data_IF_311286117643
#
_entry.id   IF_311286117643
#
_cell.length_a   1.000
_cell.length_b   1.000
_cell.length_c   1.000
_cell.angle_alpha   90.00
_cell.angle_beta   90.00
_cell.angle_gamma   90.00
#
_symmetry.space_group_name_H-M   'P 1'
#
loop_
_entity.id
_entity.type
_entity.pdbx_description
1 polymer ?
#
# COMPACT_ATOMS: atom_id res chain seq x y z
N UNK A 1 -29.55 -3.03 -10.64
CA UNK A 1 -28.52 -3.44 -9.83
C UNK A 1 -29.76 -3.93 -8.73
N UNK A 2 -29.11 -5.55 -8.10
CA UNK A 2 -29.81 -5.91 -7.06
C UNK A 2 -30.31 -5.50 -6.02
N UNK A 3 -31.86 -5.41 -5.43
CA UNK A 3 -31.87 -4.99 -4.54
C UNK A 3 -31.31 -4.85 -3.10
N UNK A 4 -30.61 -6.73 -2.50
CA UNK A 4 -30.19 -6.52 -1.69
C UNK A 4 -28.66 -5.56 -1.60
N UNK A 5 -28.20 -5.46 -2.59
CA UNK A 5 -26.69 -4.80 -2.88
C UNK A 5 -27.02 -3.28 -2.42
N UNK A 6 -28.21 -2.95 -2.79
CA UNK A 6 -28.11 -1.41 -2.94
C UNK A 6 -28.50 -1.09 -1.59
N UNK A 7 -29.58 -1.93 -0.76
CA UNK A 7 -30.09 -2.02 0.86
C UNK A 7 -28.07 -1.89 1.83
N UNK A 8 -27.50 -2.82 1.39
CA UNK A 8 -26.45 -2.87 1.88
C UNK A 8 -25.12 -1.46 1.37
N UNK A 9 -25.29 -0.88 0.96
CA UNK A 9 -24.76 0.26 0.53
C UNK A 9 -25.52 1.35 1.13
N UNK A 10 -26.62 1.76 1.38
CA UNK A 10 -27.79 1.87 1.80
C UNK A 10 -27.23 2.18 3.56
N UNK A 11 -27.00 1.15 4.11
CA UNK A 11 -26.64 0.57 5.36
C UNK A 11 -25.79 1.63 5.71
N UNK A 12 -24.51 1.47 5.08
CA UNK A 12 -23.21 1.76 4.98
C UNK A 12 -23.31 2.88 5.01
N UNK A 13 -23.82 3.69 4.28
CA UNK A 13 -23.91 5.14 3.58
C UNK A 13 -24.75 6.11 5.28
N UNK A 14 -25.88 4.97 5.63
CA UNK A 14 -26.74 5.42 6.96
C UNK A 14 -25.47 5.76 7.79
N UNK A 15 -24.92 4.54 8.14
CA UNK A 15 -24.16 4.13 9.55
C UNK A 15 -22.70 5.45 9.40
N UNK A 16 -22.14 5.55 8.37
CA UNK A 16 -21.03 6.39 8.22
C UNK A 16 -21.66 8.11 8.58
N UNK A 17 -22.29 8.49 8.06
CA UNK A 17 -23.05 9.61 8.54
C UNK A 17 -23.21 9.36 9.79
N UNK A 18 -23.65 8.91 10.51
CA UNK A 18 -23.46 8.89 12.33
C UNK A 18 -22.30 9.72 12.75
N UNK A 19 -20.86 9.08 11.96
CA UNK A 19 -19.27 9.04 12.64
C UNK A 19 -19.31 10.70 13.06
N UNK A 20 -18.91 10.89 13.83
CA UNK A 20 -18.06 12.30 14.25
C UNK A 20 -16.62 12.38 13.62
N UNK A 21 -16.08 11.05 13.30
CA UNK A 21 -14.67 11.32 12.37
C UNK A 21 -14.55 12.03 11.39
N UNK A 22 -13.38 11.73 10.43
CA UNK A 22 -13.22 12.09 9.24
C UNK A 22 -13.79 10.67 8.55
N UNK A 23 -14.52 11.13 7.65
CA UNK A 23 -16.10 9.62 7.04
C UNK A 23 -14.69 10.04 5.62
N UNK A 24 -14.24 8.22 5.19
CA UNK A 24 -13.99 8.31 4.04
C UNK A 24 -15.08 7.22 3.44
N UNK A 25 -14.70 7.04 2.29
CA UNK A 25 -15.30 5.88 1.62
C UNK A 25 -13.78 5.18 0.47
N UNK A 26 -13.83 4.19 0.51
CA UNK A 26 -12.89 3.09 -1.01
C UNK A 26 -14.10 2.67 -1.70
N UNK A 27 -13.95 2.95 -3.26
CA UNK A 27 -14.31 2.09 -4.19
C UNK A 27 -13.25 1.81 -5.18
N UNK A 28 -13.41 0.54 -5.15
CA UNK A 28 -12.59 -0.29 -5.94
C UNK A 28 -13.05 -1.26 -7.07
N UNK A 29 -11.64 -2.37 -7.54
CA UNK A 29 -11.79 -3.22 -8.39
C UNK A 29 -11.35 -4.42 -8.09
N UNK A 30 -10.98 -5.35 -8.60
CA UNK A 30 -10.33 -6.22 -7.91
C UNK A 30 -10.36 -7.76 -9.24
N UNK A 31 -8.82 -8.47 -9.77
CA UNK A 31 -8.35 -8.81 -10.60
C UNK A 31 -9.80 -10.33 -10.71
N UNK A 32 -10.07 -10.39 -9.17
CA UNK A 32 -10.61 -11.62 -9.52
C UNK A 32 -12.00 -11.52 -10.24
N UNK A 33 -12.69 -12.30 -10.83
CA UNK A 33 -14.01 -12.01 -11.65
C UNK A 33 -14.99 -12.49 -10.23
N UNK A 34 -15.46 -10.69 -10.29
CA UNK A 34 -16.82 -11.06 -8.82
C UNK A 34 -17.89 -11.30 -9.80
N UNK A 35 -18.98 -11.97 -9.39
CA UNK A 35 -20.02 -12.00 -10.26
C UNK A 35 -20.77 -10.77 -10.06
N UNK A 36 -20.50 -10.17 -8.17
CA UNK A 36 -21.23 -9.23 -8.10
C UNK A 36 -20.38 -7.95 -7.32
N UNK A 37 -21.12 -6.72 -6.61
CA UNK A 37 -20.68 -5.96 -6.06
C UNK A 37 -20.47 -6.54 -4.78
N UNK A 38 -19.25 -6.04 -3.92
CA UNK A 38 -19.14 -6.68 -2.62
C UNK A 38 -18.68 -5.13 -1.31
N UNK A 39 -19.39 -5.36 -0.36
CA UNK A 39 -19.55 -4.52 0.83
C UNK A 39 -18.18 -4.83 1.37
N UNK A 40 -17.42 -4.29 1.89
CA UNK A 40 -15.89 -4.88 2.35
C UNK A 40 -15.97 -4.34 3.67
N UNK A 41 -15.33 -5.39 4.55
CA UNK A 41 -15.73 -4.52 6.22
C UNK A 41 -15.35 -3.27 6.33
N UNK A 42 -15.86 -2.33 7.44
CA UNK A 42 -15.72 -1.33 7.73
C UNK A 42 -14.01 -1.10 8.00
N UNK A 43 -13.32 0.10 8.28
CA UNK A 43 -12.35 0.35 8.26
C UNK A 43 -12.40 1.31 9.61
N UNK A 44 -11.85 1.09 11.06
CA UNK A 44 -12.07 2.37 11.95
C UNK A 44 -11.01 2.93 12.39
N UNK A 45 -10.34 3.44 12.35
CA UNK A 45 -8.96 3.85 13.61
C UNK A 45 -9.39 5.39 14.33
N UNK A 46 -8.48 5.84 15.21
CA UNK A 46 -8.70 7.06 15.90
C UNK A 46 -9.74 8.54 15.04
N UNK A 47 -8.93 8.49 14.39
CA UNK A 47 -9.63 9.81 13.58
C UNK A 47 -10.12 9.98 11.89
N UNK A 48 -10.32 8.77 11.94
CA UNK A 48 -11.37 8.04 10.89
C UNK A 48 -11.95 7.16 10.53
N UNK A 49 -13.29 7.03 9.88
CA UNK A 49 -14.16 5.80 9.08
C UNK A 49 -14.07 5.84 7.78
N UNK A 50 -13.60 4.40 7.63
CA UNK A 50 -13.90 4.08 6.31
C UNK A 50 -15.01 2.92 5.45
N UNK A 51 -15.83 3.29 4.36
CA UNK A 51 -16.30 1.87 4.23
C UNK A 51 -16.15 1.83 2.86
N UNK A 52 -16.07 0.48 2.73
CA UNK A 52 -15.18 -0.09 1.34
C UNK A 52 -15.86 -1.32 0.32
N UNK A 53 -15.73 -0.58 -1.07
CA UNK A 53 -17.08 -1.33 -1.90
C UNK A 53 -16.01 -1.75 -3.03
N UNK A 54 -16.21 -3.07 -3.81
CA UNK A 54 -15.86 -3.34 -4.89
C UNK A 54 -16.79 -3.27 -5.64
N UNK A 55 -16.67 -3.12 -6.51
CA UNK A 55 -17.24 -2.93 -7.87
C UNK A 55 -16.68 -3.50 -9.06
N UNK A 56 -17.23 -4.01 -9.63
CA UNK A 56 -17.44 -4.99 -11.09
C UNK A 56 -17.76 -4.15 -12.57
N UNK A 57 -18.89 -3.29 -12.50
CA UNK A 57 -19.91 -2.87 -13.75
C UNK A 57 -19.88 -1.16 -13.30
N UNK A 58 -20.14 -0.19 -14.24
CA UNK A 58 -20.19 1.11 -14.75
C UNK A 58 -21.14 1.56 -13.52
N UNK A 59 -22.02 0.84 -13.38
CA UNK A 59 -23.78 1.10 -13.09
C UNK A 59 -23.32 0.82 -11.32
N UNK A 60 -22.96 0.00 -11.10
CA UNK A 60 -22.91 -0.45 -9.57
C UNK A 60 -21.93 0.62 -9.12
N UNK A 61 -20.56 1.41 -9.76
CA UNK A 61 -19.78 2.32 -9.54
C UNK A 61 -20.56 3.79 -9.75
N UNK A 62 -21.23 3.98 -10.45
CA UNK A 62 -22.13 5.08 -10.56
C UNK A 62 -23.29 5.36 -9.41
N UNK A 63 -23.77 4.28 -8.86
CA UNK A 63 -24.51 4.25 -7.79
C UNK A 63 -23.88 4.67 -6.39
N UNK A 64 -22.87 3.75 -6.64
CA UNK A 64 -21.89 4.13 -4.67
C UNK A 64 -21.69 5.68 -5.15
N UNK A 65 -20.52 6.07 -6.13
CA UNK A 65 -20.71 7.40 -6.05
C UNK A 65 -21.74 8.68 -6.06
N UNK A 66 -22.81 7.90 -6.66
CA UNK A 66 -24.17 9.34 -6.31
C UNK A 66 -24.45 9.28 -4.78
N UNK A 67 -24.52 8.15 -3.99
CA UNK A 67 -24.75 7.65 -2.60
C UNK A 67 -23.28 8.37 -1.37
N UNK A 68 -22.07 8.41 -2.30
CA UNK A 68 -21.19 8.85 -1.06
C UNK A 68 -20.93 10.26 -1.24
N UNK A 69 -21.52 10.93 -2.21
CA UNK A 69 -21.28 12.40 -2.48
C UNK A 69 -21.57 13.35 -1.59
N UNK A 70 -21.43 14.31 -0.70
CA UNK A 70 -21.95 14.95 -0.01
C UNK A 70 -22.19 14.50 1.76
N UNK A 71 -21.88 12.99 1.63
CA UNK A 71 -22.02 12.25 3.04
C UNK A 71 -20.59 11.95 3.40
N UNK A 72 -19.53 11.91 2.53
CA UNK A 72 -18.23 11.43 2.99
C UNK A 72 -17.67 12.60 2.59
N UNK A 73 -16.23 13.01 3.64
CA UNK A 73 -14.98 13.66 3.22
C UNK A 73 -14.30 13.48 1.93
N UNK A 74 -13.98 12.30 2.12
CA UNK A 74 -12.93 11.87 0.89
C UNK A 74 -13.28 10.58 0.52
N UNK A 75 -13.46 10.64 -1.15
CA UNK A 75 -13.88 9.33 -2.26
C UNK A 75 -12.52 9.02 -2.42
N UNK A 76 -11.98 7.91 -1.96
CA UNK A 76 -10.89 7.03 -2.41
C UNK A 76 -10.68 6.27 -4.00
N UNK A 77 -10.54 6.38 -5.19
CA UNK A 77 -11.01 5.61 -5.87
C UNK A 77 -10.15 5.02 -6.62
N UNK A 78 -10.13 3.92 -6.89
CA UNK A 78 -8.76 2.90 -7.25
C UNK A 78 -8.10 3.25 -8.88
N UNK A 79 -7.55 4.15 -8.80
CA UNK A 79 -6.86 4.26 -10.47
C UNK A 79 -5.77 3.25 -10.64
N UNK A 80 -5.50 1.30 -10.16
CA UNK A 80 -5.09 0.66 -10.96
C UNK A 80 -5.89 -0.21 -11.96
N UNK A 81 -5.74 -0.49 -13.10
CA UNK A 81 -6.60 -0.65 -13.81
C UNK A 81 -6.54 -2.31 -13.81
N UNK A 82 -7.16 -3.07 -12.87
CA UNK A 82 -7.39 -4.35 -12.87
C UNK A 82 -8.68 -5.03 -13.51
N UNK A 83 -9.50 -4.31 -14.05
CA UNK A 83 -10.94 -4.55 -14.94
C UNK A 83 -10.92 -3.34 -16.00
N UNK A 84 -11.56 -3.26 -17.04
CA UNK A 84 -11.73 -2.31 -17.94
C UNK A 84 -12.85 -1.86 -17.74
N UNK A 85 -12.40 -0.89 -16.73
CA UNK A 85 -13.44 -0.21 -15.71
C UNK A 85 -12.66 1.10 -15.32
N UNK A 86 -13.07 2.58 -15.64
CA UNK A 86 -12.59 3.49 -15.06
C UNK A 86 -13.30 3.88 -14.09
N UNK A 87 -12.78 3.92 -13.08
CA UNK A 87 -13.47 4.18 -11.73
C UNK A 87 -13.01 5.91 -11.70
N UNK A 88 -11.77 6.33 -11.90
CA UNK A 88 -11.82 7.93 -12.05
C UNK A 88 -12.57 8.81 -13.30
N UNK A 89 -12.52 8.42 -13.67
CA UNK A 89 -13.75 9.01 -15.29
C UNK A 89 -15.29 9.31 -14.63
N UNK A 90 -15.66 7.62 -13.55
CA UNK A 90 -17.40 7.79 -13.47
C UNK A 90 -16.95 8.74 -12.31
N UNK A 91 -15.98 8.51 -11.11
CA UNK A 91 -16.29 9.76 -10.18
C UNK A 91 -16.11 11.06 -10.46
N UNK A 92 -15.34 11.19 -11.23
CA UNK A 92 -15.67 12.88 -11.35
C UNK A 92 -16.75 13.64 -11.66
N UNK A 93 -17.59 12.48 -12.71
CA UNK A 93 -19.10 12.71 -13.32
C UNK A 93 -20.22 12.72 -12.28
N UNK A 94 -20.09 11.77 -10.76
CA UNK A 94 -20.88 11.96 -9.90
C UNK A 94 -20.40 12.30 -8.98
N UNK A 95 -19.26 12.61 -8.77
CA UNK A 95 -18.99 13.09 -7.20
C UNK A 95 -18.70 14.94 -7.27
N UNK A 96 -19.70 15.24 -7.01
CA UNK A 96 -18.91 16.88 -6.65
C UNK A 96 -19.07 17.84 -5.44
N UNK A 97 -19.61 17.09 -4.09
CA UNK A 97 -19.04 17.68 -2.98
C UNK A 97 -17.85 17.12 -2.28
N UNK A 98 -17.59 15.69 -2.20
CA UNK A 98 -16.92 15.22 -1.63
C UNK A 98 -15.45 15.24 -2.47
N UNK A 99 -14.41 15.32 -1.48
CA UNK A 99 -13.34 15.23 -2.33
C UNK A 99 -12.77 13.74 -2.74
N UNK A 100 -12.38 13.80 -4.27
CA UNK A 100 -12.17 12.95 -4.94
C UNK A 100 -10.14 12.44 -4.66
N UNK A 101 -9.96 11.35 -4.27
CA UNK A 101 -8.29 11.02 -3.98
C UNK A 101 -7.95 9.75 -5.17
N UNK A 102 -7.13 9.64 -5.74
CA UNK A 102 -6.33 8.97 -6.53
C UNK A 102 -5.97 7.74 -5.30
N UNK A 103 -6.37 6.40 -5.61
CA UNK A 103 -6.14 5.36 -4.41
C UNK A 103 -5.45 4.18 -5.01
N UNK A 104 -4.45 4.02 -4.60
CA UNK A 104 -3.23 2.50 -5.30
C UNK A 104 -3.77 1.74 -3.92
N UNK A 105 -4.83 0.55 -4.21
CA UNK A 105 -5.03 -0.47 -2.94
C UNK A 105 -3.77 -1.74 -3.14
N UNK A 106 -2.97 -1.76 -4.03
CA UNK A 106 -2.02 -2.73 -4.28
C UNK A 106 -1.04 -2.24 -3.35
N UNK A 107 -0.86 -0.70 -3.54
CA UNK A 107 0.41 -0.15 -2.75
C UNK A 107 0.25 -0.19 -1.34
N UNK A 108 -0.87 -0.59 -0.59
CA UNK A 108 -1.53 -0.07 0.44
C UNK A 108 -1.09 -2.17 0.98
N UNK A 109 -1.42 -2.81 0.16
CA UNK A 109 -1.19 -4.28 0.52
C UNK A 109 0.49 -4.78 0.87
N UNK A 110 1.11 -3.96 -0.50
CA UNK A 110 2.51 -3.96 -0.77
C UNK A 110 2.80 -3.36 0.67
N UNK A 111 2.65 -2.20 1.53
CA UNK A 111 3.11 -1.14 3.07
C UNK A 111 2.50 -2.53 3.85
N UNK A 112 1.01 -2.97 4.26
CA UNK A 112 1.00 -3.81 5.10
C UNK A 112 1.89 -5.26 5.33
N UNK A 113 2.02 -5.59 3.66
CA UNK A 113 3.08 -6.81 3.90
C UNK A 113 4.38 -6.65 4.53
N UNK A 114 5.10 -5.72 4.15
CA UNK A 114 6.50 -4.81 4.46
C UNK A 114 6.42 -4.62 6.03
N UNK A 115 5.15 -4.34 6.41
CA UNK A 115 5.03 -3.90 7.66
C UNK A 115 4.96 -5.69 8.87
N UNK A 116 4.19 -5.70 8.45
CA UNK A 116 4.30 -7.31 8.85
C UNK A 116 5.41 -8.18 8.69
N UNK A 117 6.10 -8.12 8.02
CA UNK A 117 7.05 -9.06 8.07
C UNK A 117 8.27 -8.21 8.76
N UNK A 118 7.95 -6.83 9.03
CA UNK A 118 9.42 -6.14 9.85
C UNK A 118 9.27 -6.64 10.76
N UNK A 119 7.81 -5.90 11.24
CA UNK A 119 7.26 -6.20 12.96
C UNK A 119 7.78 -7.88 13.64
N UNK A 120 7.52 -8.75 12.66
CA UNK A 120 7.84 -10.25 13.05
C UNK A 120 9.63 -10.50 13.14
N UNK A 121 10.47 -9.62 12.26
CA UNK A 121 11.73 -9.52 12.43
C UNK A 121 12.22 -8.70 12.97
N UNK A 122 11.54 -7.72 13.85
CA UNK A 122 12.11 -6.70 14.60
C UNK A 122 13.07 -5.65 13.79
N UNK A 123 12.68 -5.54 12.47
CA UNK A 123 13.43 -4.82 11.42
C UNK A 123 14.61 -5.49 11.01
N UNK A 124 15.05 -6.55 11.46
CA UNK A 124 16.21 -7.61 11.48
C UNK A 124 16.12 -8.39 9.73
N UNK A 125 16.29 -7.92 9.00
CA UNK A 125 15.86 -8.73 7.66
C UNK A 125 17.17 -9.14 7.36
N UNK A 126 18.14 -8.52 7.39
CA UNK A 126 19.12 -8.51 7.06
C UNK A 126 19.54 -10.67 6.91
N UNK A 127 20.08 -11.02 6.09
CA UNK A 127 20.34 -12.45 5.78
C UNK A 127 18.77 -13.40 6.23
N UNK A 128 17.84 -12.73 6.11
CA UNK A 128 16.90 -13.41 5.95
C UNK A 128 16.29 -14.21 5.09
N UNK A 129 15.75 -14.89 4.30
CA UNK A 129 15.36 -15.80 3.33
C UNK A 129 13.66 -15.82 3.02
N UNK A 130 13.03 -14.95 2.42
CA UNK A 130 11.76 -15.05 2.02
C UNK A 130 11.08 -15.43 0.59
N UNK A 131 10.25 -15.98 0.97
CA UNK A 131 9.72 -17.07 -0.16
C UNK A 131 8.48 -16.20 -0.59
N UNK A 132 8.40 -16.01 -1.65
CA UNK A 132 6.97 -15.26 -2.64
C UNK A 132 6.35 -16.02 -3.10
N UNK A 133 5.11 -16.10 -3.38
CA UNK A 133 4.16 -17.02 -4.05
C UNK A 133 3.30 -15.71 -5.18
N UNK A 134 4.08 -16.15 -6.17
CA UNK A 134 3.40 -14.95 -7.68
C UNK A 134 4.21 -14.30 -7.63
N UNK A 135 4.20 -13.93 -9.65
CA UNK A 135 5.02 -12.50 -10.01
C UNK A 135 4.01 -11.80 -10.52
N UNK A 136 3.34 -11.08 -9.42
CA UNK A 136 2.22 -10.00 -9.93
C UNK A 136 2.95 -8.71 -9.68
N UNK A 137 2.02 -7.53 -9.42
CA UNK A 137 2.67 -6.40 -9.17
C UNK A 137 2.77 -6.69 -7.41
N UNK A 138 1.56 -6.76 -6.60
CA UNK A 138 2.22 -7.08 -5.56
C UNK A 138 3.54 -7.78 -4.86
N UNK A 139 3.42 -8.85 -5.56
CA UNK A 139 4.81 -10.11 -5.33
C UNK A 139 6.18 -8.68 -5.45
N UNK A 140 5.71 -8.54 -6.46
CA UNK A 140 7.29 -7.12 -7.57
C UNK A 140 7.40 -6.34 -6.45
N UNK A 141 6.67 -5.70 -6.21
CA UNK A 141 6.94 -4.53 -5.10
C UNK A 141 6.98 -5.05 -3.68
N UNK A 142 6.53 -6.04 -3.44
CA UNK A 142 7.09 -6.40 -2.03
C UNK A 142 8.43 -7.24 -1.99
N UNK A 143 9.01 -7.59 -3.07
CA UNK A 143 9.99 -8.32 -3.38
C UNK A 143 11.10 -7.13 -3.54
N UNK A 144 10.83 -6.50 -4.27
CA UNK A 144 11.77 -5.13 -4.08
C UNK A 144 12.14 -4.28 -2.88
N UNK A 145 10.94 -3.89 -2.23
CA UNK A 145 10.90 -3.55 -1.08
C UNK A 145 12.41 -4.33 0.30
N UNK A 146 11.81 -5.61 0.39
CA UNK A 146 12.76 -6.46 1.41
C UNK A 146 14.03 -6.60 0.52
N UNK A 147 13.81 -7.03 -0.45
CA UNK A 147 15.61 -7.15 -0.66
C UNK A 147 16.22 -5.88 -0.73
N UNK A 148 15.90 -4.82 -0.96
CA UNK A 148 16.71 -3.04 -0.56
C UNK A 148 16.85 -3.22 1.03
N UNK A 149 16.24 -3.95 1.93
CA UNK A 149 16.11 -4.44 3.30
C UNK A 149 17.54 -5.33 3.84
N UNK A 150 18.18 -6.05 2.56
CA UNK A 150 19.02 -6.63 2.55
C UNK A 150 18.22 -8.06 2.48
N UNK A 151 16.84 -8.73 2.56
CA UNK A 151 16.59 -10.03 2.53
C UNK A 151 17.01 -10.56 1.18
N UNK A 152 17.13 -11.61 1.11
CA UNK A 152 17.24 -12.57 0.13
C UNK A 152 15.77 -13.16 -0.36
N UNK A 153 15.25 -12.65 -2.00
CA UNK A 153 13.98 -13.22 -2.18
C UNK A 153 14.09 -14.01 -2.73
N UNK A 154 13.12 -15.66 -3.19
CA UNK A 154 12.60 -16.27 -3.73
C UNK A 154 11.39 -16.14 -4.45
N UNK A 155 11.13 -15.87 -5.73
CA UNK A 155 9.95 -16.12 -6.05
C UNK A 155 9.78 -17.46 -6.83
N UNK A 156 8.30 -17.79 -6.76
CA UNK A 156 7.78 -19.00 -7.10
C UNK A 156 6.67 -18.53 -7.94
N UNK A 157 6.42 -18.74 -9.03
CA UNK A 157 5.69 -18.71 -9.97
C UNK A 157 4.62 -19.70 -11.01
N UNK A 158 3.23 -20.60 -10.83
CA UNK A 158 3.58 -21.14 -12.45
C UNK A 158 3.81 -21.00 -13.79
N UNK A 159 3.99 -19.78 -13.85
CA UNK A 159 4.80 -19.76 -15.09
C UNK A 159 6.26 -18.59 -14.99
N UNK A 160 7.25 -19.84 -15.07
CA UNK A 160 8.63 -19.43 -13.89
C UNK A 160 9.38 -18.60 -15.22
N UNK A 161 8.65 -18.29 -16.48
CA UNK A 161 9.28 -16.90 -17.77
C UNK A 161 9.21 -15.92 -17.55
N UNK A 162 7.77 -16.05 -16.58
CA UNK A 162 7.22 -14.52 -16.38
C UNK A 162 8.06 -13.78 -15.62
N UNK A 163 8.05 -15.22 -13.96
CA UNK A 163 8.28 -14.48 -12.80
C UNK A 163 9.84 -14.40 -13.12
N UNK A 164 10.56 -14.99 -14.22
CA UNK A 164 12.15 -14.95 -14.42
C UNK A 164 12.46 -13.30 -14.56
N UNK A 165 11.34 -12.77 -16.21
CA UNK A 165 11.41 -11.58 -16.23
C UNK A 165 11.11 -10.67 -15.74
N UNK A 166 10.54 -10.81 -14.78
CA UNK A 166 10.04 -9.73 -13.93
C UNK A 166 10.85 -9.38 -12.46
N UNK A 167 12.02 -10.60 -12.13
CA UNK A 167 12.92 -10.98 -11.39
C UNK A 167 14.55 -10.45 -12.26
N UNK A 168 14.57 -10.19 -13.25
CA UNK A 168 15.19 -9.62 -14.05
C UNK A 168 15.52 -8.35 -14.30
N UNK A 169 14.11 -7.79 -14.46
CA UNK A 169 13.70 -6.22 -14.37
C UNK A 169 13.94 -5.29 -12.48
N UNK A 170 13.41 -6.30 -11.61
CA UNK A 170 13.82 -6.04 -10.35
C UNK A 170 15.25 -6.01 -10.03
N UNK A 171 16.02 -6.82 -10.04
CA UNK A 171 17.29 -6.70 -9.67
C UNK A 171 18.01 -5.56 -10.88
N UNK A 172 17.53 -5.38 -11.98
CA UNK A 172 18.55 -4.10 -12.85
C UNK A 172 18.32 -3.09 -12.25
N UNK A 173 17.22 -2.51 -11.13
CA UNK A 173 17.12 -1.56 -10.43
C UNK A 173 17.23 -1.48 -8.94
N UNK A 174 17.42 -2.87 -8.64
CA UNK A 174 18.43 -2.62 -7.07
C UNK A 174 19.78 -1.81 -6.95
N UNK A 175 19.72 -0.98 -5.75
CA UNK A 175 21.20 -0.11 -5.69
C UNK A 175 22.33 -0.92 -5.93
N UNK A 176 23.19 -0.60 -6.75
CA UNK A 176 24.69 -0.83 -6.95
C UNK A 176 25.65 -1.67 -6.00
N UNK A 177 24.93 -1.34 -4.98
CA UNK A 177 25.96 -1.69 -3.57
C UNK A 177 24.95 -2.82 -3.23
N UNK A 178 23.67 -2.91 -3.10
CA UNK A 178 23.13 -4.02 -2.90
C UNK A 178 23.96 -6.04 -2.60
N UNK A 179 23.75 -5.87 -1.14
CA UNK A 179 23.85 -7.57 -0.60
C UNK A 179 22.99 -8.15 -1.15
N UNK A 180 21.94 -8.23 -1.43
CA UNK A 180 20.92 -9.02 -1.89
C UNK A 180 20.16 -9.05 -2.87
N UNK A 181 19.59 -10.30 -3.38
CA UNK A 181 19.38 -10.87 -4.71
C UNK A 181 18.16 -10.73 -4.79
N UNK A 182 17.04 -10.95 -5.69
CA UNK A 182 16.05 -11.31 -5.70
C UNK A 182 15.96 -12.65 -7.20
N UNK A 183 15.40 -13.77 -6.91
CA UNK A 183 15.61 -14.98 -7.96
C UNK A 183 14.28 -15.62 -8.53
N UNK A 184 14.00 -16.10 -9.14
CA UNK A 184 12.75 -16.80 -9.79
C UNK A 184 13.44 -18.62 -9.55
N UNK A 185 12.65 -19.30 -8.72
CA UNK A 185 12.89 -20.50 -8.87
C UNK A 185 11.93 -21.28 -9.46
N UNK A 186 12.12 -22.66 -10.05
CA UNK A 186 11.15 -23.08 -10.67
C UNK A 186 10.75 -24.48 -9.81
N UNK A 187 11.65 -24.92 -9.11
CA UNK A 187 11.48 -26.25 -7.97
C UNK A 187 11.41 -25.56 -6.51
N UNK A 188 10.41 -25.96 -5.25
CA UNK A 188 11.17 -25.46 -4.29
C UNK A 188 12.12 -26.94 -3.57
N UNK A 189 12.89 -26.29 -2.77
CA UNK A 189 14.18 -27.02 -2.19
C UNK A 189 13.48 -28.14 -1.08
N UNK A 190 14.76 -29.50 -0.66
CA UNK A 190 14.08 -30.28 0.23
C UNK A 190 13.95 -29.72 1.74
N UNK A 191 14.97 -28.95 1.88
CA UNK A 191 15.38 -28.57 3.14
C UNK A 191 14.30 -27.08 3.54
N UNK A 192 14.45 -27.00 4.95
CA UNK A 192 13.73 -25.57 5.79
C UNK A 192 14.84 -24.95 5.49
N UNK A 193 14.32 -23.80 4.60
CA UNK A 193 15.87 -22.65 4.21
C UNK A 193 14.94 -21.27 4.33
N UNK A 194 13.61 -21.06 4.63
CA UNK A 194 12.87 -20.07 4.60
C UNK A 194 12.83 -19.32 5.40
N UNK A 195 12.60 -18.08 5.91
CA UNK A 195 12.71 -17.45 7.32
C UNK A 195 11.10 -17.01 7.20
N UNK A 196 10.35 -16.67 6.18
CA UNK A 196 9.02 -16.51 5.65
C UNK A 196 8.86 -16.89 4.19
N UNK A 197 7.30 -17.02 4.74
CA UNK A 197 6.69 -17.24 3.73
C UNK A 197 5.41 -16.34 2.82
N UNK A 198 5.56 -15.98 2.00
CA UNK A 198 4.52 -14.60 1.37
C UNK A 198 3.48 -14.85 0.54
N UNK A 199 2.05 -14.76 0.40
CA UNK A 199 1.64 -15.41 -0.99
C UNK A 199 0.49 -14.42 -1.44
N UNK A 200 0.31 -14.24 -2.80
CA UNK A 200 -0.37 -13.10 -3.54
C UNK A 200 -0.97 -13.86 -4.68
N UNK A 201 -1.71 -14.94 -4.55
CA UNK A 201 -1.77 -15.43 -5.69
C UNK A 201 -3.58 -15.48 -5.45
N UNK A 202 -3.80 -15.21 -6.88
CA UNK A 202 -5.34 -15.39 -7.16
C UNK A 202 -6.20 -16.60 -7.17
N UNK A 203 -5.69 -17.64 -6.54
CA UNK A 203 -5.69 -18.96 -6.04
C UNK A 203 -6.20 -19.51 -4.97
N UNK A 204 -6.72 -20.50 -4.50
CA UNK A 204 -7.05 -20.94 -3.25
C UNK A 204 -6.47 -22.12 -2.93
N UNK A 205 -5.72 -22.28 -1.84
CA UNK A 205 -4.76 -23.42 -1.30
C UNK A 205 -3.72 -23.78 -1.98
N UNK A 206 -2.96 -22.16 -2.55
CA UNK A 206 -1.45 -22.64 -3.43
C UNK A 206 -0.51 -23.03 -2.82
N UNK A 207 -0.66 -22.73 -1.10
CA UNK A 207 0.53 -23.12 -0.22
C UNK A 207 -0.27 -24.51 0.03
N UNK A 208 0.50 -25.61 -0.30
CA UNK A 208 0.40 -27.10 0.48
C UNK A 208 1.58 -27.37 1.54
N UNK A 209 0.69 -28.55 2.29
CA UNK A 209 1.15 -28.63 3.39
C UNK A 209 3.27 -29.18 3.77
N UNK A 210 3.31 -29.66 2.46
CA UNK A 210 5.24 -29.52 2.30
C UNK A 210 6.02 -27.53 2.38
N UNK A 211 4.83 -27.21 1.91
CA UNK A 211 5.48 -25.68 1.88
C UNK A 211 5.42 -25.55 3.05
N UNK A 212 4.73 -26.04 4.50
CA UNK A 212 5.05 -25.39 5.61
C UNK A 212 6.48 -25.77 6.07
N UNK A 213 6.54 -27.21 6.00
CA UNK A 213 8.44 -27.65 6.37
C UNK A 213 9.23 -27.04 5.71
N UNK A 214 9.09 -25.96 4.87
CA UNK A 214 10.29 -25.38 4.48
C UNK A 214 10.75 -24.00 5.00
N UNK A 215 9.60 -23.78 5.90
CA UNK A 215 9.62 -22.69 6.56
C UNK A 215 10.70 -23.01 8.09
N UNK A 216 10.90 -21.96 8.31
CA UNK A 216 12.19 -22.54 9.52
C UNK A 216 11.30 -22.63 10.95
N UNK A 217 11.19 -22.86 12.22
CA UNK A 217 10.55 -22.52 13.29
C UNK A 217 11.03 -21.64 13.93
N UNK A 218 9.72 -20.92 14.07
CA UNK A 218 9.86 -19.32 13.98
C UNK A 218 9.36 -18.08 13.14
N UNK A 219 9.37 -19.14 12.31
CA UNK A 219 9.12 -17.83 10.92
C UNK A 219 7.71 -17.62 10.80
N UNK A 220 7.50 -16.60 9.70
CA UNK A 220 6.05 -15.78 9.86
C UNK A 220 5.64 -16.91 7.88
N UNK A 221 4.28 -17.02 7.86
CA UNK A 221 3.56 -17.13 6.41
C UNK A 221 2.80 -16.10 6.49
N UNK A 222 2.27 -15.17 5.47
CA UNK A 222 1.62 -14.54 5.01
C UNK A 222 0.67 -14.79 3.80
N UNK A 223 -1.04 -14.84 4.62
CA UNK A 223 -1.48 -14.94 3.09
C UNK A 223 -2.44 -13.93 3.09
N UNK A 224 -1.70 -13.35 1.63
CA UNK A 224 -1.87 -12.11 0.77
C UNK A 224 -3.22 -12.03 -0.15
N UNK A 225 -3.26 -13.55 -0.79
CA UNK A 225 -4.03 -13.14 -1.86
C UNK A 225 -5.44 -14.12 -1.59
N UNK A 226 -6.07 -14.18 -0.09
CA UNK A 226 -7.43 -14.65 0.44
C UNK A 226 -7.54 -16.34 0.29
N UNK A 227 -7.26 -16.94 1.38
CA UNK A 227 -7.82 -18.40 1.24
C UNK A 227 -6.57 -19.00 0.34
N UNK A 228 -5.04 -18.49 0.56
CA UNK A 228 -3.64 -18.73 -0.47
C UNK A 228 -3.25 -20.86 0.80
N UNK A 229 -3.22 -20.68 1.75
CA UNK A 229 -2.93 -21.66 2.70
C UNK A 229 -4.15 -22.64 2.89
N UNK A 230 -3.66 -23.90 2.31
CA UNK A 230 -4.69 -25.06 2.69
C UNK A 230 -4.62 -25.89 4.14
N UNK A 231 -5.75 -26.25 4.30
CA UNK A 231 -6.26 -26.76 5.58
C UNK A 231 -4.94 -27.54 5.95
N UNK A 232 -3.80 -28.23 5.54
CA UNK A 232 -2.77 -28.66 5.40
C UNK A 232 -1.91 -28.16 5.79
N UNK A 233 -1.34 -26.97 4.71
CA UNK A 233 -0.54 -25.84 4.94
C UNK A 233 -0.59 -25.20 6.74
N UNK A 234 -1.68 -25.29 7.32
CA UNK A 234 -2.25 -24.18 8.33
C UNK A 234 -2.17 -25.53 9.49
N UNK A 235 -2.44 -26.77 9.66
CA UNK A 235 -2.25 -27.41 10.60
C UNK A 235 -0.61 -27.65 10.84
N UNK A 236 0.37 -27.90 9.49
CA UNK A 236 1.49 -28.22 9.66
C UNK A 236 2.55 -27.22 10.04
N UNK A 237 2.30 -25.63 9.38
CA UNK A 237 2.50 -24.79 10.17
C UNK A 237 2.35 -24.42 11.43
N UNK A 238 0.80 -24.79 12.16
CA UNK A 238 1.20 -24.64 13.83
C UNK A 238 1.98 -26.09 14.67
N UNK A 239 1.77 -27.41 13.65
CA UNK A 239 3.03 -28.36 14.07
C UNK A 239 4.62 -27.77 14.39
N UNK A 240 5.21 -27.17 12.95
CA UNK A 240 6.31 -26.95 12.63
C UNK A 240 6.77 -25.59 13.87
N UNK A 241 5.50 -25.09 14.04
CA UNK A 241 5.54 -23.61 15.16
C UNK A 241 6.01 -22.45 13.84
N UNK A 242 5.61 -22.05 12.65
CA UNK A 242 5.39 -21.14 11.78
C UNK A 242 4.53 -20.30 12.22
N UNK A 243 4.06 -19.15 12.36
CA UNK A 243 3.37 -18.20 13.08
C UNK A 243 2.78 -18.10 11.32
N UNK A 244 1.25 -18.04 11.26
CA UNK A 244 0.44 -17.72 10.13
C UNK A 244 -0.54 -16.97 10.43
N UNK A 245 -0.13 -15.60 9.65
CA UNK A 245 -0.88 -14.32 9.57
C UNK A 245 -1.73 -14.34 8.03
N UNK A 246 -2.82 -13.49 8.21
CA UNK A 246 -3.88 -13.17 7.14
C UNK A 246 -2.94 -11.68 7.15
N UNK A 247 -3.14 -11.15 5.67
CA UNK A 247 -2.58 -9.88 5.74
C UNK A 247 -3.97 -9.06 5.75
N UNK A 248 -3.66 -8.03 6.69
CA UNK A 248 -4.65 -7.02 7.51
C UNK A 248 -3.80 -5.53 6.53
N UNK A 249 -4.83 -5.46 5.53
CA UNK A 249 -4.41 -4.16 4.51
C UNK A 249 -5.02 -3.03 5.43
N UNK A 250 -5.47 -3.17 6.43
CA UNK A 250 -5.94 -1.63 7.13
C UNK A 250 -4.20 -1.19 8.21
N UNK A 251 -3.09 -2.42 7.69
CA UNK A 251 -1.71 -1.39 8.29
C UNK A 251 -1.19 -0.72 7.59
N UNK A 252 -1.38 -1.01 6.20
CA UNK A 252 -0.97 0.55 5.32
C UNK A 252 -1.97 1.00 4.28
N UNK A 253 -3.41 0.90 4.79
CA UNK A 253 -4.24 1.86 4.64
C UNK A 253 -4.18 3.74 5.09
N UNK A 254 -3.66 3.62 6.11
CA UNK A 254 -3.39 4.62 6.95
C UNK A 254 -2.34 5.54 6.14
N UNK A 255 -1.18 5.03 5.42
CA UNK A 255 -0.81 5.80 4.85
C UNK A 255 -0.74 6.30 3.27
N UNK A 256 -2.00 5.58 2.69
CA UNK A 256 -2.75 6.39 1.84
C UNK A 256 -3.24 7.31 2.36
N UNK A 257 -3.80 7.90 3.38
CA UNK A 257 -4.43 8.54 3.49
C UNK A 257 -3.89 10.12 4.15
N UNK A 258 -2.98 10.03 4.95
CA UNK A 258 -2.21 10.84 5.42
C UNK A 258 -1.90 12.11 4.24
N UNK A 259 -1.45 11.51 3.10
CA UNK A 259 -1.14 12.46 1.82
C UNK A 259 -2.51 13.21 1.59
N UNK A 260 -3.82 13.08 2.19
CA UNK A 260 -4.94 13.48 2.00
C UNK A 260 -5.40 14.16 2.68
N UNK A 261 -4.92 14.41 4.32
CA UNK A 261 -5.91 15.04 5.14
C UNK A 261 -5.40 16.00 5.32
N UNK A 262 -6.37 16.96 5.84
CA UNK A 262 -5.76 19.02 5.79
C UNK A 262 -4.78 18.74 6.65
N UNK A 263 -4.41 18.19 7.62
CA UNK A 263 -3.50 18.59 8.82
C UNK A 263 -2.01 18.39 7.97
N UNK A 264 -1.75 17.32 6.53
CA UNK A 264 -0.88 17.13 5.84
C UNK A 264 -0.53 17.67 5.16
N UNK A 265 -1.73 18.16 3.83
CA UNK A 265 -1.86 19.04 3.34
C UNK A 265 -1.33 20.56 4.07
N UNK A 266 -2.04 21.19 5.04
CA UNK A 266 -1.87 21.90 5.63
C UNK A 266 -0.40 22.44 5.65
N UNK A 267 0.54 21.24 6.45
CA UNK A 267 2.13 20.89 6.39
C UNK A 267 2.62 21.28 5.47
N UNK A 268 2.45 20.62 4.59
CA UNK A 268 2.73 20.51 3.08
C UNK A 268 3.08 21.79 2.49
N UNK A 269 1.83 22.79 2.48
CA UNK A 269 1.38 24.15 2.19
C UNK A 269 2.05 24.99 2.85
N UNK A 270 2.36 24.88 4.06
CA UNK A 270 2.92 25.76 4.59
C UNK A 270 4.41 25.56 4.83
N UNK A 271 4.97 24.44 4.40
CA UNK A 271 6.28 24.30 4.45
C UNK A 271 7.25 24.38 3.17
N UNK A 272 6.09 24.32 2.46
CA UNK A 272 6.25 24.30 0.65
C UNK A 272 6.39 25.78 0.43
N UNK A 273 7.31 26.95 0.36
CA UNK A 273 6.31 28.29 -0.41
C UNK A 273 7.28 29.41 -0.04
N UNK A 274 7.14 30.51 -0.95
CA UNK A 274 7.64 31.46 -1.09
C UNK A 274 7.01 33.06 -0.20
N UNK A 275 7.86 33.23 0.86
CA UNK A 275 7.26 34.50 1.24
C UNK A 275 8.23 35.76 1.47
N UNK A 276 7.74 37.22 1.33
CA UNK A 276 8.45 38.62 1.43
C UNK A 276 8.30 38.58 2.70
N UNK A 277 9.24 38.65 3.27
CA UNK A 277 9.90 39.77 4.38
C UNK A 277 10.16 40.65 4.57
N UNK A 278 9.93 42.13 4.82
CA UNK A 278 10.79 43.37 4.06
C UNK A 278 11.74 42.77 3.12
N UNK A 279 10.89 42.79 2.32
CA UNK A 279 11.53 42.93 0.47
C UNK A 279 11.78 41.99 0.64
N UNK A 280 12.45 40.91 1.25
CA UNK A 280 13.77 39.89 1.43
C UNK A 280 12.67 38.53 0.99
N UNK A 281 12.93 37.77 -0.39
CA UNK A 281 12.45 36.41 -0.59
C UNK A 281 13.02 35.42 0.27
N UNK A 282 12.14 34.75 1.13
CA UNK A 282 12.43 33.83 1.83
C UNK A 282 11.87 32.42 1.25
N UNK A 283 12.51 31.74 0.43
CA UNK A 283 12.19 30.17 -0.07
C UNK A 283 12.69 29.07 0.86
N UNK A 284 11.28 28.38 0.94
CA UNK A 284 11.34 26.93 1.93
C UNK A 284 11.05 25.71 1.25
N UNK A 285 10.91 24.60 1.44
CA UNK A 285 9.92 23.69 0.87
C UNK A 285 10.77 22.79 -0.45
N UNK A 286 11.81 23.04 -0.58
CA UNK A 286 12.23 22.28 -1.92
C UNK A 286 11.68 23.03 -3.15
N UNK A 287 11.54 24.52 -3.14
CA UNK A 287 11.70 25.58 -4.27
C UNK A 287 12.53 25.94 -4.92
N UNK A 288 13.00 25.29 -6.02
CA UNK A 288 14.48 26.30 -6.49
C UNK A 288 14.24 27.67 -6.76
N UNK A 289 14.98 28.19 -6.10
CA UNK A 289 14.85 29.37 -5.78
C UNK A 289 16.05 29.76 -6.80
N UNK A 290 16.07 31.56 -7.87
CA UNK A 290 16.73 32.25 -8.10
C UNK A 290 18.34 32.84 -7.57
N UNK A 291 19.95 32.54 -8.19
CA UNK A 291 20.89 32.90 -7.58
C UNK A 291 20.52 34.26 -6.76
N UNK A 292 20.90 34.34 -5.90
CA UNK A 292 20.74 35.17 -4.55
C UNK A 292 19.45 35.46 -3.63
N UNK A 293 18.33 34.46 -3.85
CA UNK A 293 17.72 34.48 -2.76
C UNK A 293 18.02 33.57 -0.85
N UNK A 294 17.42 33.94 -0.08
CA UNK A 294 17.31 33.58 0.88
C UNK A 294 16.82 31.95 1.13
N UNK A 295 17.65 31.38 2.03
CA UNK A 295 16.72 30.03 1.99
C UNK A 295 16.52 29.54 3.43
N UNK A 296 15.49 29.53 3.74
CA UNK A 296 15.22 29.04 5.32
C UNK A 296 15.02 27.76 5.76
N UNK A 297 16.08 27.25 6.33
CA UNK A 297 16.39 26.01 7.16
C UNK A 297 15.09 25.52 7.76
N UNK A 298 14.72 24.43 7.76
CA UNK A 298 13.80 24.22 8.56
C UNK A 298 14.72 24.09 10.09
N UNK A 299 14.05 25.03 10.78
CA UNK A 299 15.11 24.90 12.31
C UNK A 299 13.96 24.30 13.43
N UNK A 300 14.29 23.27 14.13
CA UNK A 300 13.43 22.80 15.40
C UNK A 300 13.08 23.89 16.41
N UNK A 301 11.62 23.65 16.41
CA UNK A 301 10.85 24.63 17.46
C UNK A 301 11.16 25.27 18.60
N UNK A 302 12.26 26.32 18.15
CA UNK A 302 12.14 27.05 19.68
C UNK A 302 12.48 28.49 18.90
N UNK A 303 11.70 29.07 19.28
CA UNK A 303 11.45 30.24 19.51
C UNK A 303 12.93 31.22 19.57
N UNK A 304 13.51 31.36 18.75
CA UNK A 304 14.91 32.34 19.18
C UNK A 304 14.37 33.50 17.57
N UNK A 305 15.06 34.97 17.89
CA UNK A 305 14.51 35.66 16.80
C UNK A 305 14.79 35.76 15.64
N UNK A 306 14.81 35.84 14.09
CA UNK A 306 15.01 35.84 13.27
C UNK A 306 16.16 36.62 13.52
N UNK A 307 17.29 36.50 13.61
CA UNK A 307 18.87 37.54 13.01
C UNK A 307 19.95 36.57 12.71
N UNK A 308 19.83 35.46 11.65
CA UNK A 308 20.98 34.84 11.71
C UNK A 308 20.86 34.18 10.48
N UNK A 309 20.85 34.70 9.42
CA UNK A 309 20.20 34.12 7.91
C UNK A 309 22.02 34.47 7.29
N UNK A 310 22.47 33.26 7.30
CA UNK A 310 23.69 33.18 6.85
C UNK A 310 23.29 32.63 5.00
N UNK A 311 23.92 33.34 4.59
CA UNK A 311 24.50 33.08 2.91
C UNK A 311 24.67 32.22 2.59
N UNK A 312 24.28 31.29 2.07
CA UNK A 312 24.13 29.68 1.25
C UNK A 312 24.59 29.92 0.00
N UNK A 313 26.00 29.55 -0.29
CA UNK A 313 26.71 29.66 -2.03
C UNK A 313 25.90 28.41 -2.64
N UNK A 314 25.18 28.45 -3.10
CA UNK A 314 25.00 27.73 -4.41
C UNK A 314 26.16 27.08 -5.25
N UNK A 315 26.25 25.44 -4.71
CA UNK A 315 27.57 25.33 -5.19
C UNK A 315 26.69 24.29 -7.19
N UNK A 316 27.26 25.31 -7.66
CA UNK A 316 26.88 24.50 -8.95
C UNK A 316 27.40 23.03 -8.90
N UNK A 317 26.73 22.39 -9.75
CA UNK A 317 26.60 20.80 -10.13
C UNK A 317 27.04 21.21 -11.45
N UNK A 318 28.53 20.59 -12.22
CA UNK A 318 29.31 20.03 -13.27
C UNK A 318 28.46 18.43 -13.08
#
# INVERSE_FOLDING_TARGET
MNSRISDQVLCEVDNIRRSSKLKVASVGSTSRLLAEFLVLPRRSYEHFECINFLVSRPEDASFCFERLDGVVDIVLVDVEAKQSLDLMEIATKYVQHSSIVAYKPNDASVEAADLLVRQHFQDQLSGKTILILGAGNISAKLALRLCERNASIKMLSRNYSKARTVVDGLNAILPKYSRSSIEGIESLPNDPVFDGLVSFVAADGVAQEEMAYLVKRGGIAIDGGINNFSPGFLKASGENGVICNRMDVRLGFVYSLLSSSPDVSNFYMNVRGERFIDNIRLIAGGIIGNRGGYYLRPHSTTNSNCRNGQRGRGSSFE
#
